data_IF_184271678847
#
_entry.id   IF_184271678847
#
_cell.length_a   1.000
_cell.length_b   1.000
_cell.length_c   1.000
_cell.angle_alpha   90.00
_cell.angle_beta   90.00
_cell.angle_gamma   90.00
#
_symmetry.space_group_name_H-M   'P 1'
#
loop_
_entity.id
_entity.type
_entity.pdbx_description
1 polymer ?
#
# COMPACT_ATOMS: atom_id res chain seq x y z
N UNK A 1 -3.22 -12.33 11.08
CA UNK A 1 -2.51 -13.08 11.22
C UNK A 1 -3.38 -14.30 12.27
N UNK A 2 -4.45 -13.84 13.20
CA UNK A 2 -5.13 -15.26 13.61
C UNK A 2 -5.72 -15.69 12.50
N UNK A 3 -6.39 -15.79 11.62
CA UNK A 3 -6.98 -16.59 10.58
C UNK A 3 -6.26 -16.80 9.65
N UNK A 4 -5.09 -16.85 9.25
CA UNK A 4 -4.16 -17.47 8.61
C UNK A 4 -3.50 -18.83 9.49
N UNK A 5 -3.31 -18.50 10.93
CA UNK A 5 -3.25 -19.85 11.18
C UNK A 5 -4.25 -20.93 11.27
N UNK A 6 -5.62 -20.48 11.38
CA UNK A 6 -6.75 -21.15 11.93
C UNK A 6 -7.19 -21.93 10.51
N UNK A 7 -7.13 -21.19 9.40
CA UNK A 7 -7.96 -21.42 8.25
C UNK A 7 -6.86 -22.39 7.41
N UNK A 8 -5.32 -21.13 7.52
CA UNK A 8 -4.23 -22.19 6.75
C UNK A 8 -2.97 -22.77 7.47
N UNK A 9 -3.13 -23.00 8.75
CA UNK A 9 -1.96 -23.68 9.41
C UNK A 9 -0.83 -22.89 9.19
N UNK A 10 -0.72 -21.58 8.68
CA UNK A 10 0.38 -20.61 8.53
C UNK A 10 0.78 -19.56 9.14
N UNK A 11 1.43 -18.93 9.30
CA UNK A 11 1.62 -17.45 10.49
C UNK A 11 1.51 -16.71 8.76
N UNK A 12 2.19 -17.23 8.23
CA UNK A 12 2.47 -16.68 6.54
C UNK A 12 1.32 -15.94 6.03
N UNK A 13 1.00 -15.16 5.72
CA UNK A 13 -0.56 -15.25 4.60
C UNK A 13 -0.85 -14.79 3.16
N UNK A 14 1.08 -14.51 3.11
CA UNK A 14 0.90 -14.14 1.43
C UNK A 14 1.80 -16.05 0.88
N UNK A 15 1.72 -17.28 1.60
CA UNK A 15 1.84 -18.65 1.40
C UNK A 15 0.19 -18.57 0.78
N UNK A 16 -1.29 -17.89 1.72
CA UNK A 16 -2.32 -18.25 1.01
C UNK A 16 -2.90 -17.38 0.33
N UNK A 17 -2.46 -16.41 0.41
CA UNK A 17 -3.06 -14.77 -0.32
C UNK A 17 -1.60 -13.68 -0.08
N UNK A 18 -1.32 -13.60 -1.45
CA UNK A 18 -0.44 -12.66 -1.73
C UNK A 18 -0.96 -10.85 -1.87
N UNK A 19 -1.95 -11.08 -1.70
CA UNK A 19 -2.43 -9.46 -1.62
C UNK A 19 -2.11 -8.20 -2.88
N UNK A 20 -2.18 -7.14 -3.30
CA UNK A 20 -1.68 -6.29 -4.34
C UNK A 20 -0.53 -5.63 -3.54
N UNK A 21 0.60 -6.47 -4.15
CA UNK A 21 1.90 -6.03 -3.35
C UNK A 21 2.72 -5.93 -4.37
N UNK A 22 2.68 -5.63 -5.15
CA UNK A 22 3.14 -6.10 -6.21
C UNK A 22 2.77 -5.64 -7.87
N UNK A 23 1.73 -4.82 -7.27
CA UNK A 23 1.12 -3.73 -8.70
C UNK A 23 1.77 -2.24 -8.47
N UNK A 24 2.97 -2.51 -8.47
CA UNK A 24 3.17 -1.17 -8.73
C UNK A 24 4.06 -0.85 -10.27
N UNK A 25 3.23 -0.41 -10.89
CA UNK A 25 3.51 0.17 -12.50
C UNK A 25 3.24 1.31 -12.67
N UNK A 26 4.13 1.92 -13.53
CA UNK A 26 4.14 3.49 -14.10
C UNK A 26 4.61 3.43 -15.66
N UNK A 27 3.69 3.67 -16.82
CA UNK A 27 3.56 3.77 -18.08
C UNK A 27 3.56 5.09 -18.49
N UNK A 28 4.29 5.60 -19.46
CA UNK A 28 4.08 6.86 -20.17
C UNK A 28 3.50 6.16 -21.30
N UNK A 29 2.58 6.85 -21.80
CA UNK A 29 1.66 6.54 -22.94
C UNK A 29 2.02 6.31 -24.44
N UNK A 30 2.00 5.11 -24.92
CA UNK A 30 2.66 4.27 -25.90
C UNK A 30 2.31 5.02 -27.13
N UNK A 31 1.56 5.99 -27.21
CA UNK A 31 1.13 6.94 -28.33
C UNK A 31 0.91 8.16 -27.83
N UNK A 32 1.78 9.14 -27.92
CA UNK A 32 1.28 10.67 -28.21
C UNK A 32 0.24 11.25 -29.28
N UNK A 33 -0.81 11.63 -28.82
CA UNK A 33 -1.79 12.36 -29.80
C UNK A 33 -2.17 13.46 -28.50
N UNK A 34 -2.81 14.37 -29.52
CA UNK A 34 -3.06 15.70 -28.91
C UNK A 34 -4.75 15.91 -28.61
N UNK A 35 -5.23 14.96 -29.72
CA UNK A 35 -7.16 13.96 -29.51
C UNK A 35 -7.23 14.20 -28.01
N UNK A 36 -8.52 13.96 -27.46
CA UNK A 36 -8.71 13.98 -26.02
C UNK A 36 -9.62 12.80 -26.36
N UNK A 37 -9.30 11.79 -25.31
CA UNK A 37 -10.13 9.97 -25.99
C UNK A 37 -10.21 9.88 -23.88
N UNK A 38 -11.24 9.19 -23.78
CA UNK A 38 -11.30 8.37 -22.21
C UNK A 38 -10.08 7.09 -22.09
N UNK A 39 -9.32 6.56 -22.81
CA UNK A 39 -8.40 5.86 -23.13
C UNK A 39 -6.76 6.20 -22.80
N UNK A 40 -6.16 5.60 -22.08
CA UNK A 40 -4.66 5.44 -21.63
C UNK A 40 -3.85 4.76 -23.09
N UNK A 41 -3.27 5.20 -23.82
CA UNK A 41 -2.65 3.80 -24.57
C UNK A 41 -1.39 3.27 -24.09
N UNK A 42 -1.19 1.89 -24.35
CA UNK A 42 0.01 1.55 -23.56
C UNK A 42 0.51 -0.02 -24.62
N UNK A 43 1.40 -0.20 -24.66
CA UNK A 43 1.90 -1.63 -25.25
C UNK A 43 1.65 -2.99 -24.71
N UNK A 44 1.54 -3.63 -25.88
CA UNK A 44 0.81 -5.04 -25.62
C UNK A 44 1.43 -5.77 -24.36
N UNK A 45 2.74 -5.44 -24.51
CA UNK A 45 3.10 -6.03 -22.70
C UNK A 45 3.20 -5.48 -21.39
N UNK A 46 2.95 -4.15 -21.34
CA UNK A 46 2.17 -3.32 -20.56
C UNK A 46 0.75 -3.77 -20.33
N UNK A 47 0.06 -3.81 -21.73
CA UNK A 47 -1.42 -4.39 -21.49
C UNK A 47 -1.50 -5.68 -20.19
N UNK A 48 -0.89 -6.20 -20.48
CA UNK A 48 -0.92 -7.62 -20.45
C UNK A 48 -0.62 -7.86 -18.41
N UNK A 49 0.09 -6.51 -17.99
CA UNK A 49 0.49 -6.14 -16.55
C UNK A 49 -0.84 -5.71 -15.65
N UNK A 50 -1.78 -4.84 -16.55
CA UNK A 50 -2.88 -4.58 -15.82
C UNK A 50 -4.32 -5.28 -16.13
N UNK A 51 -4.79 -4.89 -14.89
CA UNK A 51 -5.81 -5.47 -14.02
C UNK A 51 -6.96 -4.80 -14.30
N UNK A 52 -8.17 -5.30 -15.14
CA UNK A 52 -9.19 -4.86 -15.74
C UNK A 52 -10.39 -5.07 -14.23
N UNK A 53 -11.02 -4.10 -13.86
CA UNK A 53 -11.25 -3.87 -12.72
C UNK A 53 -10.24 -2.94 -11.56
N UNK A 54 -9.01 -3.23 -11.67
CA UNK A 54 -8.48 -2.35 -10.88
C UNK A 54 -8.20 -1.13 -11.07
N UNK A 55 -7.57 0.06 -10.49
CA UNK A 55 -7.42 1.54 -10.19
C UNK A 55 -6.21 1.98 -10.58
N UNK A 56 -6.26 3.46 -11.58
CA UNK A 56 -4.92 4.06 -12.11
C UNK A 56 -5.43 5.06 -12.32
N UNK A 57 -4.46 6.33 -11.74
CA UNK A 57 -4.58 7.61 -12.00
C UNK A 57 -3.44 8.05 -13.11
N UNK A 58 -3.74 8.79 -13.91
CA UNK A 58 -3.66 9.80 -14.76
C UNK A 58 -2.77 10.70 -15.20
N UNK A 59 -2.00 11.29 -15.58
CA UNK A 59 -1.11 12.31 -14.76
C UNK A 59 0.16 12.77 -16.18
N UNK A 60 0.79 14.10 -15.62
CA UNK A 60 2.25 13.61 -15.94
C UNK A 60 3.13 14.02 -14.90
N UNK A 61 4.23 13.24 -14.86
CA UNK A 61 5.33 13.28 -14.24
C UNK A 61 5.67 15.21 -13.97
N UNK A 62 5.71 15.07 -12.70
CA UNK A 62 6.32 16.37 -11.65
C UNK A 62 7.90 16.78 -12.53
N UNK A 63 7.94 18.08 -12.36
CA UNK A 63 9.47 18.96 -12.40
C UNK A 63 10.20 19.15 -11.35
N UNK A 64 11.27 18.18 -11.13
CA UNK A 64 11.77 18.69 -10.05
C UNK A 64 13.53 19.52 -10.65
N UNK A 65 13.48 20.31 -10.76
CA UNK A 65 14.52 21.39 -11.22
C UNK A 65 15.01 20.61 -12.79
N UNK A 66 14.29 20.30 -13.54
CA UNK A 66 14.49 20.17 -15.21
C UNK A 66 14.30 18.26 -15.13
N UNK A 67 14.21 17.63 -13.81
CA UNK A 67 13.94 16.27 -14.14
C UNK A 67 13.07 16.03 -13.84
N UNK A 68 11.78 14.74 -14.56
CA UNK A 68 10.89 14.22 -14.13
C UNK A 68 10.91 13.92 -12.42
N UNK A 69 10.05 13.95 -11.94
CA UNK A 69 9.90 13.10 -10.85
C UNK A 69 7.90 12.71 -10.71
N UNK A 70 8.20 11.39 -10.96
CA UNK A 70 6.53 10.14 -10.78
C UNK A 70 6.52 9.58 -9.70
N UNK A 71 6.50 10.26 -8.73
CA UNK A 71 6.14 10.16 -7.02
C UNK A 71 4.48 10.06 -7.13
N UNK A 72 3.46 9.04 -7.03
CA UNK A 72 2.78 9.14 -6.69
C UNK A 72 1.85 9.98 -5.53
N UNK A 73 2.29 10.53 -4.82
CA UNK A 73 2.55 12.36 -3.80
C UNK A 73 2.12 13.00 -4.54
N UNK A 74 2.32 13.07 -5.74
CA UNK A 74 2.28 14.58 -6.80
C UNK A 74 0.85 14.87 -7.35
N UNK A 75 0.26 15.78 -7.19
CA UNK A 75 -1.16 15.82 -7.29
C UNK A 75 -0.97 16.07 -9.45
N UNK A 76 -0.12 16.41 -10.14
CA UNK A 76 0.32 16.66 -11.33
C UNK A 76 0.32 14.90 -12.25
N UNK A 77 0.56 13.74 -10.60
CA UNK A 77 0.31 12.67 -11.33
C UNK A 77 -1.13 12.05 -11.82
N UNK A 78 -1.78 13.04 -10.97
CA UNK A 78 -3.32 12.94 -10.80
C UNK A 78 -4.39 14.06 -11.62
N UNK A 79 -3.60 14.60 -12.70
CA UNK A 79 -4.11 15.51 -13.01
C UNK A 79 -5.33 15.66 -14.43
N UNK A 80 -5.52 14.46 -14.75
CA UNK A 80 -6.09 13.70 -15.66
C UNK A 80 -7.53 13.05 -15.21
N UNK A 81 -6.89 12.04 -14.49
CA UNK A 81 -7.82 10.72 -13.57
C UNK A 81 -7.01 11.04 -12.15
N UNK A 82 -7.89 10.49 -11.50
CA UNK A 82 -7.50 10.53 -10.05
C UNK A 82 -8.02 8.93 -9.22
N UNK A 83 -7.31 8.09 -9.60
CA UNK A 83 -7.81 6.88 -9.10
C UNK A 83 -9.20 6.03 -9.65
N UNK A 84 -9.21 5.87 -10.84
CA UNK A 84 -10.75 5.90 -11.42
C UNK A 84 -10.29 4.29 -11.96
N UNK A 85 -11.28 3.55 -12.01
CA UNK A 85 -11.27 2.09 -12.34
C UNK A 85 -11.12 2.15 -13.76
N UNK A 86 -10.27 0.71 -14.48
CA UNK A 86 -10.06 -0.07 -15.80
C UNK A 86 -11.40 -0.50 -15.73
N UNK A 87 -12.34 0.11 -16.92
CA UNK A 87 -13.54 -0.73 -17.49
C UNK A 87 -12.84 -1.61 -18.48
N UNK A 88 -12.21 -1.48 -19.50
CA UNK A 88 -11.60 -2.58 -20.51
C UNK A 88 -10.60 -2.04 -20.85
N UNK A 89 -9.94 -3.36 -21.30
CA UNK A 89 -8.48 -3.23 -21.84
C UNK A 89 -8.67 -3.65 -23.59
N UNK A 90 -8.43 -3.19 -24.59
CA UNK A 90 -9.04 -3.58 -25.79
C UNK A 90 -7.97 -3.35 -26.86
N UNK A 91 -7.76 -3.63 -28.02
CA UNK A 91 -6.99 -3.82 -28.87
C UNK A 91 -7.06 -2.36 -29.63
N UNK A 92 -6.02 -1.35 -29.58
CA UNK A 92 -6.19 -0.14 -30.08
C UNK A 92 -5.34 -0.20 -31.69
N UNK A 93 -3.99 -1.03 -32.01
CA UNK A 93 -3.33 -1.89 -33.51
C UNK A 93 -2.69 -2.94 -33.12
N UNK A 94 -2.05 -3.00 -34.24
CA UNK A 94 -1.10 -4.14 -33.94
C UNK A 94 0.55 -4.52 -32.87
N UNK A 95 0.66 -3.07 -32.32
CA UNK A 95 1.74 -2.90 -31.05
C UNK A 95 0.84 -2.35 -29.95
N UNK A 96 -0.02 -1.34 -30.05
CA UNK A 96 -1.18 -1.18 -28.78
C UNK A 96 -2.28 -2.16 -28.71
N UNK A 97 -2.45 -1.62 -26.80
CA UNK A 97 -4.03 -1.48 -26.47
C UNK A 97 -4.30 -0.22 -25.86
N UNK A 98 -5.58 -0.47 -26.01
CA UNK A 98 -6.57 1.08 -25.44
C UNK A 98 -6.87 0.71 -23.40
N UNK A 99 -6.30 0.84 -22.67
CA UNK A 99 -6.97 1.15 -21.15
C UNK A 99 -7.85 2.25 -20.52
N UNK A 100 -9.34 1.59 -20.97
CA UNK A 100 -10.61 3.03 -20.88
C UNK A 100 -10.89 2.89 -19.75
N UNK A 101 -11.08 4.12 -19.22
CA UNK A 101 -10.90 4.61 -17.88
C UNK A 101 -12.49 4.85 -17.35
N UNK A 102 -13.07 4.48 -16.42
CA UNK A 102 -13.70 4.97 -15.74
C UNK A 102 -14.23 6.66 -15.79
N UNK A 103 -13.96 7.33 -16.54
CA UNK A 103 -14.39 8.56 -17.03
C UNK A 103 -15.26 9.36 -17.61
N UNK A 104 -15.72 10.11 -17.64
CA UNK A 104 -17.25 10.88 -18.36
C UNK A 104 -16.47 11.31 -19.40
N UNK A 105 -16.92 11.44 -20.54
CA UNK A 105 -16.33 12.07 -22.04
C UNK A 105 -16.06 13.45 -21.97
N UNK A 106 -16.33 14.47 -21.10
CA UNK A 106 -16.16 15.80 -20.77
C UNK A 106 -14.74 15.81 -19.97
N UNK A 107 -14.54 14.75 -19.80
CA UNK A 107 -13.02 15.05 -18.94
C UNK A 107 -11.98 13.94 -19.53
N UNK A 108 -12.51 13.00 -21.11
CA UNK A 108 -11.35 12.93 -21.91
C UNK A 108 -9.84 14.28 -21.97
N UNK A 109 -8.64 13.14 -22.34
CA UNK A 109 -7.71 14.21 -22.18
C UNK A 109 -6.92 13.89 -23.29
N UNK A 110 -5.83 14.58 -23.55
CA UNK A 110 -4.86 14.21 -24.45
C UNK A 110 -3.20 13.31 -23.41
N UNK A 111 -2.53 12.60 -24.68
CA UNK A 111 -1.55 11.79 -24.52
C UNK A 111 -0.11 12.86 -24.87
N UNK A 112 -0.38 14.00 -25.57
CA UNK A 112 0.95 14.97 -25.66
C UNK A 112 1.14 15.36 -24.52
N UNK A 113 2.73 15.56 -24.23
CA UNK A 113 2.98 15.75 -23.53
C UNK A 113 3.24 17.15 -22.67
N UNK A 114 3.05 17.03 -21.53
CA UNK A 114 2.81 18.43 -20.66
C UNK A 114 4.25 19.22 -20.77
N UNK A 115 4.10 20.87 -21.71
CA UNK A 115 5.44 21.23 -22.03
C UNK A 115 5.35 22.60 -20.31
N UNK A 116 6.81 22.01 -19.81
CA UNK A 116 6.95 22.89 -18.25
C UNK A 116 7.71 24.15 -19.05
N UNK A 117 8.61 23.98 -20.08
CA UNK A 117 9.48 25.00 -20.62
C UNK A 117 9.60 24.44 -21.87
N UNK A 118 10.65 25.67 -22.90
CA UNK A 118 10.81 24.95 -23.99
C UNK A 118 11.60 23.89 -23.80
N UNK A 119 12.90 23.55 -22.89
CA UNK A 119 13.50 22.83 -22.93
C UNK A 119 13.59 21.50 -22.25
N UNK A 120 11.82 21.57 -21.39
CA UNK A 120 11.37 20.34 -20.53
C UNK A 120 10.15 20.19 -20.80
N UNK A 121 9.43 19.14 -21.30
CA UNK A 121 8.49 18.30 -21.32
C UNK A 121 8.23 17.05 -20.22
N UNK A 122 7.03 17.07 -19.89
CA UNK A 122 6.60 15.92 -19.07
C UNK A 122 5.92 14.66 -19.84
N UNK A 123 6.01 13.39 -19.65
CA UNK A 123 5.12 12.49 -20.55
C UNK A 123 3.79 12.31 -19.91
N UNK A 124 3.31 11.89 -20.56
CA UNK A 124 2.08 11.45 -19.89
C UNK A 124 1.63 10.31 -19.06
N UNK A 125 1.78 9.81 -17.84
CA UNK A 125 1.77 8.60 -17.26
C UNK A 125 0.29 8.36 -16.86
N UNK A 126 0.20 6.57 -16.59
CA UNK A 126 -0.81 5.81 -16.23
C UNK A 126 0.13 5.35 -14.83
N UNK A 127 -0.84 5.61 -13.88
CA UNK A 127 -0.15 4.96 -12.48
C UNK A 127 -1.22 4.06 -11.63
N UNK A 128 -0.91 2.62 -11.38
CA UNK A 128 -1.52 1.74 -10.82
C UNK A 128 -1.48 2.20 -9.67
N UNK A 129 -2.55 2.03 -8.80
CA UNK A 129 -3.23 2.48 -7.49
C UNK A 129 -4.28 1.97 -6.84
N UNK A 130 -4.12 2.11 -5.59
CA UNK A 130 -4.67 0.84 -4.50
C UNK A 130 -5.67 0.64 -4.88
N UNK A 131 -6.33 0.20 -4.97
CA UNK A 131 -7.79 -0.93 -4.96
C UNK A 131 -8.97 -0.29 -3.81
N UNK A 132 -10.56 0.27 -4.69
CA UNK A 132 -10.94 0.79 -3.68
C UNK A 132 -11.74 -0.45 -2.73
N UNK A 133 -12.42 -0.15 -1.67
CA UNK A 133 -12.80 -1.15 -1.03
C UNK A 133 -14.12 -1.36 -2.08
N UNK A 134 -14.43 -2.79 -0.92
CA UNK A 134 -15.54 -3.89 -1.68
C UNK A 134 -15.55 -4.38 -2.96
N UNK A 135 -13.66 -4.60 -3.61
CA UNK A 135 -13.65 -5.50 -5.00
C UNK A 135 -13.65 -6.49 -4.39
N UNK A 136 -13.64 -7.13 -3.39
CA UNK A 136 -13.95 -8.72 -2.65
C UNK A 136 -15.33 -9.23 -2.62
N UNK A 137 -16.14 -7.89 -2.90
CA UNK A 137 -17.75 -8.50 -3.08
C UNK A 137 -18.20 -9.17 -4.04
N UNK A 138 -17.03 -9.27 -5.46
CA UNK A 138 -17.47 -10.38 -6.95
C UNK A 138 -16.53 -11.75 -6.31
N UNK A 139 -15.89 -11.79 -5.10
CA UNK A 139 -15.35 -13.05 -4.81
C UNK A 139 -16.80 -13.90 -4.28
N UNK A 140 -17.19 -15.35 -5.38
CA UNK A 140 -18.34 -16.07 -5.37
C UNK A 140 -18.46 -16.58 -3.50
N UNK A 141 -19.65 -16.45 -3.01
CA UNK A 141 -19.99 -17.31 -2.31
C UNK A 141 -19.44 -17.35 -0.31
N UNK A 142 -19.68 -15.75 -0.13
CA UNK A 142 -19.19 -15.11 0.83
C UNK A 142 -17.03 -16.01 1.73
N UNK A 143 -16.87 -17.40 0.23
CA UNK A 143 -15.24 -18.18 0.57
C UNK A 143 -14.46 -16.88 1.11
N UNK A 144 -13.38 -17.46 1.65
CA UNK A 144 -11.93 -16.55 1.99
C UNK A 144 -11.44 -16.76 0.57
N UNK A 145 -10.66 -15.97 -0.06
CA UNK A 145 -9.73 -15.42 -0.93
C UNK A 145 -9.41 -14.47 -1.92
N UNK A 146 -9.37 -13.99 -3.07
CA UNK A 146 -8.90 -13.02 -3.96
C UNK A 146 -10.40 -13.51 -4.78
N UNK A 147 -10.93 -12.19 -5.74
CA UNK A 147 -11.32 -11.93 -6.47
C UNK A 147 -10.72 -12.15 -8.12
N UNK A 148 -9.28 -12.33 -8.41
CA UNK A 148 -8.43 -12.64 -9.23
C UNK A 148 -7.84 -14.16 -9.17
N UNK A 149 -6.85 -13.84 -8.45
CA UNK A 149 -5.52 -14.83 -8.25
C UNK A 149 -5.26 -14.70 -6.74
N UNK A 150 -5.11 -15.30 -6.06
CA UNK A 150 -4.10 -15.26 -4.76
C UNK A 150 -2.90 -15.45 -4.57
N UNK A 151 -2.03 -15.36 -5.41
CA UNK A 151 -0.53 -15.53 -5.58
C UNK A 151 0.14 -14.06 -6.69
N UNK A 152 -0.64 -13.47 -7.31
CA UNK A 152 -0.11 -13.06 -8.45
C UNK A 152 0.12 -11.24 -7.70
N UNK A 153 0.06 -11.02 -6.87
CA UNK A 153 0.10 -9.48 -6.07
C UNK A 153 -0.42 -8.37 -6.55
N UNK A 154 -1.17 -8.71 -7.11
CA UNK A 154 -2.25 -7.63 -7.93
C UNK A 154 -3.61 -7.15 -7.46
N UNK A 155 -4.06 -8.46 -6.78
CA UNK A 155 -5.42 -8.25 -6.33
C UNK A 155 -5.50 -8.56 -4.44
N UNK A 156 -6.24 -7.78 -4.15
CA UNK A 156 -6.79 -7.92 -2.49
C UNK A 156 -7.56 -9.31 -2.15
N UNK A 157 -7.71 -9.60 -1.00
CA UNK A 157 -8.30 -10.60 -0.56
C UNK A 157 -9.32 -10.62 0.55
N UNK A 158 -9.95 -11.38 0.57
CA UNK A 158 -10.92 -11.48 2.02
C UNK A 158 -10.38 -12.77 3.07
N UNK A 159 -10.51 -12.76 3.87
CA UNK A 159 -10.76 -13.48 5.06
C UNK A 159 -11.58 -13.02 5.84
N UNK A 160 -12.91 -14.38 6.11
CA UNK A 160 -13.98 -14.18 7.26
C UNK A 160 -14.66 -12.56 7.16
N UNK A 161 -15.02 -13.02 5.54
CA UNK A 161 -15.59 -11.57 5.35
C UNK A 161 -14.98 -9.92 5.58
N UNK A 162 -13.90 -10.08 5.50
CA UNK A 162 -12.91 -8.78 5.69
C UNK A 162 -12.29 -8.89 4.13
N UNK A 163 -11.83 -7.41 3.91
CA UNK A 163 -11.18 -7.32 2.99
C UNK A 163 -9.79 -6.76 3.34
N UNK A 164 -8.64 -7.62 2.83
CA UNK A 164 -7.19 -6.89 3.42
C UNK A 164 -6.48 -7.11 2.04
N UNK A 165 -5.50 -6.19 2.27
CA UNK A 165 -3.97 -6.32 1.07
C UNK A 165 -4.58 -5.04 -0.11
N UNK A 166 -5.22 -4.13 0.07
CA UNK A 166 -5.90 -3.17 -1.11
C UNK A 166 -4.35 -2.79 -2.34
N UNK A 167 -3.49 -2.26 -1.28
CA UNK A 167 -2.34 -1.71 -2.12
C UNK A 167 -1.62 -0.25 -1.62
N UNK A 168 -2.01 -0.42 -0.24
CA UNK A 168 -1.35 0.68 0.48
C UNK A 168 -2.10 0.23 2.06
N UNK A 169 -1.01 1.08 2.89
CA UNK A 169 -1.01 1.11 4.02
C UNK A 169 -2.93 0.52 4.85
N UNK A 170 -2.82 -0.13 5.94
CA UNK A 170 -3.55 -0.17 6.95
C UNK A 170 -3.11 0.57 8.00
N UNK A 171 -4.12 1.82 8.55
CA UNK A 171 -3.79 2.38 9.45
C UNK A 171 -4.47 2.21 11.05
N UNK A 172 -3.63 1.58 11.86
CA UNK A 172 -4.55 0.97 13.12
C UNK A 172 -4.83 2.41 14.07
N UNK A 173 -6.27 2.93 13.72
CA UNK A 173 -6.34 4.09 14.60
C UNK A 173 -6.12 4.32 15.85
N UNK A 174 -6.20 2.68 16.79
CA UNK A 174 -6.46 2.94 18.18
C UNK A 174 -4.44 2.60 18.50
N UNK A 175 -4.12 2.38 17.95
CA UNK A 175 -2.38 1.79 18.08
C UNK A 175 -1.13 2.60 17.58
N UNK A 176 -0.56 2.73 18.51
CA UNK A 176 0.88 3.95 17.80
C UNK A 176 1.45 3.35 18.66
N UNK A 177 3.39 3.45 17.80
CA UNK A 177 4.21 2.94 18.85
C UNK A 177 4.78 4.19 19.27
N UNK A 178 6.15 4.11 20.64
CA UNK A 178 6.35 4.84 20.97
C UNK A 178 8.21 4.42 20.84
N UNK A 179 8.80 5.30 20.20
CA UNK A 179 10.18 4.64 19.86
C UNK A 179 11.21 4.86 21.30
N UNK A 180 11.79 3.80 21.49
CA UNK A 180 12.65 4.25 22.96
C UNK A 180 14.45 4.34 22.38
N UNK A 181 14.78 5.02 23.20
CA UNK A 181 16.43 5.32 22.72
C UNK A 181 17.18 3.98 22.80
N UNK A 182 17.18 2.80 23.00
CA UNK A 182 17.48 1.73 22.50
C UNK A 182 16.76 0.72 21.22
N UNK A 183 16.49 1.37 20.64
CA UNK A 183 15.65 1.04 19.18
C UNK A 183 14.09 0.28 19.50
N UNK A 184 14.47 0.14 21.16
CA UNK A 184 12.71 -0.76 20.89
C UNK A 184 11.78 -0.19 20.80
N UNK A 185 10.71 0.04 20.58
CA UNK A 185 9.52 0.38 20.64
C UNK A 185 8.29 0.57 21.57
N UNK A 186 7.59 0.81 22.18
CA UNK A 186 6.52 0.55 22.99
C UNK A 186 4.98 0.23 21.82
N UNK A 187 4.23 -0.55 22.13
CA UNK A 187 3.00 -0.60 21.50
C UNK A 187 1.90 -0.17 22.48
N UNK A 188 1.29 1.07 22.24
CA UNK A 188 0.40 1.71 22.90
C UNK A 188 -0.65 1.62 22.59
N UNK A 189 -1.97 1.05 23.44
CA UNK A 189 -3.31 1.39 22.30
C UNK A 189 -4.27 2.07 23.36
N UNK A 190 -5.02 2.65 22.38
CA UNK A 190 -6.16 3.46 22.87
C UNK A 190 -7.39 2.42 23.62
N UNK A 191 -7.25 3.16 24.96
CA UNK A 191 -8.40 2.11 25.76
C UNK A 191 -10.01 2.39 25.52
N UNK A 192 -11.08 1.67 24.90
CA UNK A 192 -12.40 2.13 24.17
C UNK A 192 -13.03 3.19 25.36
N UNK A 193 -13.72 4.04 24.68
CA UNK A 193 -13.80 5.38 25.26
C UNK A 193 -12.65 6.35 25.64
N UNK A 194 -11.54 6.03 25.65
CA UNK A 194 -10.52 7.12 25.64
C UNK A 194 -10.67 7.89 24.46
N UNK A 195 -10.31 8.98 24.24
CA UNK A 195 -10.08 9.56 22.93
C UNK A 195 -8.86 9.80 22.26
N UNK A 196 -8.81 9.54 21.26
CA UNK A 196 -7.28 9.96 20.33
C UNK A 196 -6.72 10.78 20.47
N UNK A 197 -5.25 11.03 20.50
CA UNK A 197 -4.47 12.27 21.03
C UNK A 197 -3.49 12.07 20.33
N UNK A 198 -2.68 13.21 19.58
CA UNK A 198 -1.81 13.39 18.71
C UNK A 198 -0.43 14.25 20.02
N UNK A 199 -0.94 14.35 20.74
CA UNK A 199 0.05 14.70 22.14
C UNK A 199 1.06 13.62 22.78
N UNK A 200 2.08 13.74 22.48
CA UNK A 200 2.87 12.31 23.11
C UNK A 200 2.40 11.99 24.37
N UNK A 201 2.82 13.29 25.16
CA UNK A 201 2.54 13.22 26.80
C UNK A 201 0.85 12.60 27.27
N UNK A 202 0.05 13.03 26.44
CA UNK A 202 -1.32 12.40 26.49
C UNK A 202 -1.56 10.96 26.67
N UNK A 203 -1.05 10.42 25.14
CA UNK A 203 -0.86 8.98 24.31
C UNK A 203 -0.14 8.29 25.89
N UNK A 204 0.85 8.70 26.06
CA UNK A 204 1.77 8.01 26.97
C UNK A 204 0.68 7.91 28.67
N UNK A 205 0.08 8.84 29.04
CA UNK A 205 -0.37 8.58 30.11
C UNK A 205 -2.02 7.87 30.38
N UNK A 206 -1.72 8.08 28.80
CA UNK A 206 -3.95 7.03 28.54
C UNK A 206 -4.08 5.85 28.20
N UNK A 207 -3.09 6.13 26.93
CA UNK A 207 -2.70 4.63 26.29
C UNK A 207 -2.58 3.24 27.26
N UNK A 208 -2.99 2.20 26.99
CA UNK A 208 -2.41 1.30 27.74
C UNK A 208 -0.91 0.49 26.54
N UNK A 209 -0.15 0.50 27.56
CA UNK A 209 0.67 -0.64 27.04
C UNK A 209 0.75 -2.06 26.80
N UNK A 210 0.68 -2.40 25.85
CA UNK A 210 0.24 -4.13 25.22
C UNK A 210 1.84 -4.71 25.30
N UNK A 211 2.65 -4.28 24.96
CA UNK A 211 3.96 -4.76 24.28
C UNK A 211 4.99 -3.94 23.84
N UNK A 212 5.95 -4.70 23.55
CA UNK A 212 7.74 -4.19 23.12
C UNK A 212 8.14 -4.62 21.63
N UNK A 213 7.92 -3.88 20.92
CA UNK A 213 8.99 -4.56 19.73
C UNK A 213 10.67 -4.61 20.02
N UNK A 214 10.89 -5.52 19.62
CA UNK A 214 12.86 -5.52 20.10
C UNK A 214 13.49 -4.60 19.00
N UNK A 215 14.50 -4.35 19.17
CA UNK A 215 15.42 -4.16 18.54
C UNK A 215 15.82 -5.33 17.47
N UNK A 216 16.11 -4.99 16.13
CA UNK A 216 17.01 -5.83 15.56
C UNK A 216 18.48 -6.27 16.06
N UNK A 217 18.82 -7.07 15.61
CA UNK A 217 19.68 -8.19 15.71
C UNK A 217 20.73 -7.46 15.33
N UNK A 218 20.81 -7.05 13.95
CA UNK A 218 22.06 -6.13 13.18
C UNK A 218 21.82 -4.57 13.82
N UNK A 219 21.72 -4.12 14.75
CA UNK A 219 21.58 -3.33 15.29
C UNK A 219 21.29 -2.00 14.35
N UNK A 220 21.14 -0.43 14.57
CA UNK A 220 21.40 0.61 13.98
C UNK A 220 19.67 0.56 13.41
N UNK A 221 19.13 0.09 14.62
CA UNK A 221 17.82 0.14 14.02
C UNK A 221 17.41 -0.47 12.63
N UNK A 222 17.92 -1.28 12.04
CA UNK A 222 18.16 -2.15 10.84
C UNK A 222 16.60 -2.44 10.62
N UNK A 223 16.06 -2.30 9.50
CA UNK A 223 14.71 -3.44 8.43
C UNK A 223 15.21 -4.91 8.88
N UNK A 224 14.05 -5.33 9.02
CA UNK A 224 13.97 -7.20 9.83
C UNK A 224 12.87 -8.02 9.55
N UNK A 225 12.86 -9.03 9.28
CA UNK A 225 11.65 -9.96 9.14
C UNK A 225 11.19 -10.42 10.60
N UNK A 226 9.80 -10.81 10.40
CA UNK A 226 9.35 -11.06 11.43
C UNK A 226 9.46 -13.06 11.63
N UNK A 227 9.89 -13.49 12.37
CA UNK A 227 9.72 -14.80 12.49
C UNK A 227 8.26 -15.00 13.61
N UNK A 228 8.16 -14.02 14.40
CA UNK A 228 6.59 -14.35 15.82
C UNK A 228 5.88 -12.70 15.84
N UNK A 229 4.89 -12.79 16.12
CA UNK A 229 4.29 -11.96 16.86
C UNK A 229 3.64 -11.98 18.29
N UNK A 230 3.20 -11.17 19.26
CA UNK A 230 2.62 -10.96 20.12
C UNK A 230 0.62 -10.54 20.04
N UNK A 231 0.37 -10.80 20.79
CA UNK A 231 -1.28 -10.74 20.36
C UNK A 231 -1.50 -10.11 22.21
N UNK A 232 -2.38 -9.04 22.03
CA UNK A 232 -3.07 -8.96 23.34
C UNK A 232 -4.86 -9.34 22.85
N UNK A 233 -4.88 -10.13 23.23
CA UNK A 233 -6.48 -10.58 23.12
C UNK A 233 -7.59 -9.69 23.94
N UNK A 234 -7.40 -8.66 24.85
CA UNK A 234 -8.09 -7.69 25.61
C UNK A 234 -8.05 -6.45 24.82
N UNK A 235 -7.56 -6.10 24.08
CA UNK A 235 -7.18 -4.56 23.69
C UNK A 235 -7.52 -5.07 22.00
N UNK A 236 -7.39 -6.68 21.36
CA UNK A 236 -7.62 -7.02 19.84
C UNK A 236 -6.06 -6.44 18.95
N UNK A 237 -5.20 -6.13 19.96
CA UNK A 237 -3.87 -5.35 18.88
C UNK A 237 -2.83 -6.65 18.88
N UNK A 238 -1.81 -6.40 18.31
CA UNK A 238 -1.00 -7.32 18.09
C UNK A 238 0.89 -6.46 17.65
N UNK A 239 1.91 -7.20 17.91
CA UNK A 239 3.25 -6.64 17.42
C UNK A 239 4.55 -7.38 17.00
N UNK A 240 5.16 -7.17 16.48
CA UNK A 240 6.05 -8.25 15.87
C UNK A 240 7.17 -8.11 16.96
N UNK A 241 7.28 -9.75 17.75
CA UNK A 241 8.09 -10.10 18.46
C UNK A 241 9.39 -10.73 18.76
N UNK A 242 9.38 -11.46 17.50
CA UNK A 242 10.70 -12.40 17.53
C UNK A 242 10.97 -11.77 15.79
N UNK A 243 12.37 -12.19 15.78
CA UNK A 243 12.98 -11.58 14.47
C UNK A 243 13.26 -13.12 13.83
N UNK A 244 12.89 -13.09 12.25
CA UNK A 244 12.96 -13.99 11.56
C UNK A 244 14.15 -14.08 10.50
N UNK A 245 14.34 -15.37 9.78
CA UNK A 245 15.54 -15.34 8.75
C UNK A 245 15.12 -14.83 7.58
N UNK A 246 13.79 -14.80 6.83
CA UNK A 246 13.64 -14.92 5.59
C UNK A 246 12.04 -14.34 5.21
N UNK A 247 11.67 -14.37 3.99
CA UNK A 247 10.15 -14.62 4.16
C UNK A 247 9.35 -15.81 3.96
N UNK A 248 10.28 -16.82 4.00
CA UNK A 248 9.58 -18.49 3.98
C UNK A 248 9.85 -18.77 5.23
N UNK A 249 10.04 -17.69 6.35
CA UNK A 249 10.46 -18.87 7.57
C UNK A 249 9.53 -17.55 8.76
N UNK A 250 8.66 -18.31 9.66
CA UNK A 250 7.96 -17.60 10.35
C UNK A 250 6.91 -16.76 9.88
N UNK A 251 6.62 -15.49 10.60
CA UNK A 251 5.25 -14.48 9.79
C UNK A 251 5.77 -14.87 8.45
N UNK A 252 7.30 -14.00 7.93
CA UNK A 252 7.61 -13.53 6.96
C UNK A 252 7.69 -12.51 5.92
N UNK A 253 7.18 -11.56 7.14
CA UNK A 253 6.99 -10.48 6.70
C UNK A 253 8.21 -9.23 7.35
N UNK A 254 7.90 -8.05 6.85
CA UNK A 254 9.49 -6.93 7.27
C UNK A 254 8.86 -6.07 8.01
N UNK A 255 9.26 -5.65 9.27
CA UNK A 255 9.18 -4.38 10.13
C UNK A 255 10.09 -3.86 9.16
N UNK A 256 9.85 -2.53 8.80
CA UNK A 256 10.66 -1.24 8.43
C UNK A 256 10.63 -0.46 9.64
N UNK A 257 12.25 -0.46 10.41
CA UNK A 257 12.09 -0.18 11.41
C UNK A 257 12.39 1.45 11.84
N UNK A 258 12.33 2.05 10.82
CA UNK A 258 12.35 4.09 10.79
C UNK A 258 13.94 4.56 10.64
N UNK A 259 14.51 3.39 10.31
CA UNK A 259 16.03 4.11 10.18
C UNK A 259 16.65 4.34 11.49
N UNK A 260 18.44 4.71 11.49
CA UNK A 260 18.91 4.75 12.65
C UNK A 260 18.64 6.37 13.43
N UNK A 261 18.27 6.80 12.57
CA UNK A 261 17.74 8.09 13.71
C UNK A 261 16.53 7.85 14.09
N UNK A 262 15.38 7.04 14.42
CA UNK A 262 14.03 6.95 15.13
C UNK A 262 14.65 6.10 16.01
N UNK A 263 14.74 7.24 17.43
CA UNK A 263 15.40 6.71 19.02
C UNK A 263 14.61 7.06 19.51
N UNK A 264 13.14 8.10 19.14
CA UNK A 264 12.31 8.66 20.04
C UNK A 264 11.07 9.10 19.50
N UNK A 265 9.96 9.99 19.54
CA UNK A 265 8.78 10.56 19.15
C UNK A 265 7.53 9.21 18.51
N UNK A 266 6.37 9.96 18.79
CA UNK A 266 5.25 8.69 18.55
C UNK A 266 5.08 8.19 16.64
N UNK A 267 4.81 7.02 16.41
CA UNK A 267 5.01 6.76 15.12
C UNK A 267 3.31 5.78 14.91
N UNK A 268 3.19 6.23 13.72
CA UNK A 268 1.62 5.21 13.65
C UNK A 268 1.73 4.17 13.10
N UNK A 269 0.94 2.89 13.00
CA UNK A 269 1.15 1.57 13.27
C UNK A 269 0.52 1.40 11.87
N UNK A 270 1.01 1.29 10.64
CA UNK A 270 1.35 1.41 9.21
C UNK A 270 1.52 -0.53 8.74
N UNK A 271 -0.10 -0.61 8.87
CA UNK A 271 0.32 -2.39 8.49
C UNK A 271 0.10 -2.85 7.20
N UNK A 272 0.40 -4.20 6.94
CA UNK A 272 -0.10 -4.85 5.37
C UNK A 272 0.97 -4.68 4.46
N UNK A 273 1.43 -3.35 4.17
CA UNK A 273 2.34 -2.94 3.21
C UNK A 273 1.73 -2.13 2.21
N UNK A 274 2.58 -1.98 0.99
CA UNK A 274 1.67 -1.12 -0.42
C UNK A 274 1.46 -2.29 -1.69
N UNK A 275 1.46 -1.39 -2.81
CA UNK A 275 1.20 -2.34 -4.27
C UNK A 275 2.81 -2.51 -4.96
N UNK A 276 4.04 -2.02 -3.74
CA UNK A 276 5.32 -2.42 -4.22
C UNK A 276 6.27 -2.80 -3.14
N UNK A 277 5.59 -3.46 -2.07
CA UNK A 277 6.12 -4.17 -0.85
C UNK A 277 6.82 -5.12 -1.14
N UNK A 278 5.97 -6.13 -1.93
CA UNK A 278 6.49 -7.34 -2.70
C UNK A 278 6.33 -8.61 -1.75
N UNK A 279 7.14 -9.79 -1.24
CA UNK A 279 7.61 -10.62 -0.39
C UNK A 279 8.17 -10.01 0.94
N UNK A 280 8.15 -8.90 0.88
CA UNK A 280 8.35 -7.96 2.68
C UNK A 280 6.51 -7.87 3.17
N UNK A 281 5.59 -8.07 2.25
CA UNK A 281 4.32 -7.16 2.52
C UNK A 281 3.62 -8.68 3.62
N UNK A 282 2.53 -8.10 4.07
CA UNK A 282 1.57 -9.15 4.87
C UNK A 282 1.09 -9.17 6.19
N UNK A 283 0.59 -10.04 6.67
CA UNK A 283 -0.41 -9.70 7.81
C UNK A 283 0.30 -9.23 9.10
N UNK A 284 1.61 -8.97 8.85
CA UNK A 284 2.64 -8.85 9.99
C UNK A 284 3.83 -7.94 9.58
N UNK A 285 3.55 -7.61 8.77
CA UNK A 285 4.04 -5.93 7.71
C UNK A 285 4.11 -4.97 9.00
N UNK A 286 5.23 -4.03 8.97
CA UNK A 286 5.14 -2.73 9.73
C UNK A 286 5.70 -1.62 9.93
N UNK A 287 5.26 -1.10 9.17
CA UNK A 287 6.25 0.44 9.13
C UNK A 287 6.00 1.43 9.70
N UNK A 288 7.29 1.55 10.45
CA UNK A 288 7.41 2.26 12.21
C UNK A 288 7.96 3.57 11.24
N UNK A 289 7.84 4.14 10.46
CA UNK A 289 9.05 5.77 10.15
C UNK A 289 7.93 6.46 9.95
N UNK A 290 6.23 6.53 9.91
CA UNK A 290 5.45 7.33 9.56
C UNK A 290 5.32 7.83 11.39
N UNK A 291 5.40 9.47 11.29
CA UNK A 291 5.06 10.06 12.13
C UNK A 291 3.10 10.34 12.50
N UNK A 292 2.18 10.62 13.49
CA UNK A 292 0.82 10.45 13.88
C UNK A 292 0.53 11.66 12.88
N UNK A 293 0.83 12.40 12.02
CA UNK A 293 0.69 13.65 10.93
C UNK A 293 0.63 12.94 9.44
N UNK A 294 1.30 11.71 8.92
CA UNK A 294 1.94 11.35 8.16
C UNK A 294 0.72 11.28 7.09
N UNK A 295 0.31 12.19 6.22
CA UNK A 295 -0.92 12.04 5.10
C UNK A 295 0.08 11.36 3.28
N UNK A 296 -0.06 10.56 3.23
CA UNK A 296 0.26 10.23 1.99
C UNK A 296 -0.35 9.26 1.17
N UNK A 297 -0.72 9.26 0.00
CA UNK A 297 -1.68 8.81 -0.70
C UNK A 297 -1.80 6.82 -0.64
N UNK A 298 -0.83 6.19 0.16
CA UNK A 298 -0.70 4.94 0.22
C UNK A 298 -1.18 4.92 1.98
N UNK A 299 -1.50 5.80 2.82
CA UNK A 299 -1.91 5.76 4.21
C UNK A 299 -3.44 5.31 4.14
N UNK A 300 -4.16 4.22 4.19
CA UNK A 300 -5.40 4.14 3.82
C UNK A 300 -6.41 4.15 5.53
N UNK A 301 -7.53 4.72 5.43
CA UNK A 301 -8.39 4.19 6.71
C UNK A 301 -8.97 2.94 6.47
N UNK A 302 -9.49 2.07 7.61
CA UNK A 302 -10.58 1.18 7.52
C UNK A 302 -11.34 1.98 8.29
N UNK A 303 -12.59 1.64 7.69
CA UNK A 303 -14.26 2.00 8.47
C UNK A 303 -14.35 0.72 8.48
#
# INVERSE_FOLDING_TARGET
FIFNAIKGCTKNSQTLYAGCTSYNYQYEAAIQSAEAHTYFPVTNSQAGNLVVGSYVSVGYAGNNNGAENRDRGHATVHSYADDVKILSIETLDENNMAVYLDLPEENAFSTAPHVYTEEFSAPIILSTMHWWSGSTDAVRGRHDGSLGSNTDGKHPYRVQGREYMVGGYIVASDTVMDLQADYTKKVLVAPKGVAHSNADATIRSTYSDIGLIPAAEAGENADWWVGDFGIDMGAGSWWPSAEGSGSSQGAGDRVYAGGSGATSGMREYLQGGILGSGSGAGSAYLHCGGGLGLGLWNCLSCD
#
